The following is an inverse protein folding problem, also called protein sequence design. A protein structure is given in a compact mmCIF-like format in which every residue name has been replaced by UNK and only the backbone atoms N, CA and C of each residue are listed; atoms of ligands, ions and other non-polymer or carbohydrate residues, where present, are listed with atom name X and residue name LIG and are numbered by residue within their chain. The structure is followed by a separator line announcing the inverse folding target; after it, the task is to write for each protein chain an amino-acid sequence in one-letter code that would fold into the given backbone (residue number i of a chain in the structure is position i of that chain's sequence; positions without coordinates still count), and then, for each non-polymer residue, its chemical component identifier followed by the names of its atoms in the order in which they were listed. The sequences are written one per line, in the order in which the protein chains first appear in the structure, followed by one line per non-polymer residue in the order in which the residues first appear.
data_IF_704562123003
#
_entry.id   IF_704562123003
#
_cell.length_a   1.000
_cell.length_b   1.000
_cell.length_c   1.000
_cell.angle_alpha   90.00
_cell.angle_beta   90.00
_cell.angle_gamma   90.00
#
_symmetry.space_group_name_H-M   'P 1'
#
loop_
_entity.id
_entity.type
_entity.pdbx_description
1 polymer ?
#
# COMPACT_ATOMS: atom_id res chain seq x y z
N UNK A 1 14.22 -1.95 -16.15
CA UNK A 1 14.44 -2.35 -14.97
C UNK A 1 13.48 -3.49 -14.54
N UNK A 2 13.79 -4.92 -14.90
CA UNK A 2 12.81 -5.84 -14.83
C UNK A 2 12.60 -6.07 -13.19
N UNK A 3 11.48 -5.57 -12.63
CA UNK A 3 11.26 -5.95 -11.39
C UNK A 3 10.69 -7.71 -11.08
N UNK A 4 11.73 -8.25 -11.13
CA UNK A 4 10.89 -10.04 -10.71
C UNK A 4 9.73 -9.96 -10.21
N UNK A 5 9.01 -10.73 -10.46
CA UNK A 5 7.61 -10.47 -9.48
C UNK A 5 8.12 -11.61 -8.79
N UNK A 6 8.59 -11.04 -7.53
CA UNK A 6 9.08 -11.90 -5.99
C UNK A 6 7.60 -12.42 -5.60
N UNK A 7 7.78 -13.89 -5.64
CA UNK A 7 6.02 -14.61 -5.31
C UNK A 7 6.50 -14.22 -3.67
N UNK A 8 7.27 -13.54 -2.91
CA UNK A 8 7.15 -13.39 -1.30
C UNK A 8 6.52 -11.89 -0.89
N UNK A 9 5.00 -11.90 -0.68
CA UNK A 9 3.97 -11.50 -0.64
C UNK A 9 4.98 -10.30 1.00
N UNK A 10 5.64 -9.93 0.65
CA UNK A 10 6.39 -8.87 1.51
C UNK A 10 6.30 -7.44 1.79
N UNK A 11 5.45 -6.77 2.75
CA UNK A 11 5.73 -5.70 3.73
C UNK A 11 7.05 -4.79 2.86
N UNK A 12 7.99 -5.63 3.43
CA UNK A 12 9.78 -5.38 3.29
C UNK A 12 9.89 -4.61 1.47
N UNK A 13 9.17 -5.37 0.74
CA UNK A 13 9.42 -4.69 -0.44
C UNK A 13 8.53 -3.59 -0.82
N UNK A 14 8.17 -3.38 -0.07
CA UNK A 14 7.32 -1.69 -0.42
C UNK A 14 8.52 -0.44 0.15
N UNK A 15 8.53 0.28 -0.42
CA UNK A 15 9.29 1.54 -0.20
C UNK A 15 8.80 2.29 0.80
N UNK A 16 9.82 3.29 1.45
CA UNK A 16 8.98 3.91 2.51
C UNK A 16 7.67 4.66 2.31
N UNK A 17 7.70 5.94 1.29
CA UNK A 17 6.41 6.11 0.76
C UNK A 17 4.88 5.09 0.55
N UNK A 18 5.42 3.98 0.10
CA UNK A 18 4.29 3.01 -0.16
C UNK A 18 3.90 2.54 1.20
N UNK A 19 5.01 2.37 2.10
CA UNK A 19 4.66 1.93 3.51
C UNK A 19 4.03 2.89 4.62
N UNK A 20 3.92 4.07 4.27
CA UNK A 20 3.33 5.23 4.65
C UNK A 20 1.90 5.57 4.07
N UNK A 21 1.96 5.19 3.13
CA UNK A 21 0.19 5.23 2.16
C UNK A 21 -0.31 4.00 2.66
N UNK A 22 0.16 3.00 2.93
CA UNK A 22 -0.29 1.29 3.46
C UNK A 22 -0.99 1.96 4.68
N UNK A 23 -0.07 2.45 5.91
CA UNK A 23 -0.41 2.43 7.04
C UNK A 23 -1.75 2.96 7.18
N UNK A 24 -1.93 4.33 6.36
CA UNK A 24 -2.77 5.50 6.41
C UNK A 24 -3.93 4.69 5.78
N UNK A 25 -4.10 4.21 4.41
CA UNK A 25 -4.87 3.16 4.26
C UNK A 25 -5.73 1.93 5.06
N UNK A 26 -4.74 1.04 5.78
CA UNK A 26 -5.20 0.69 7.05
C UNK A 26 -6.24 0.85 8.08
N UNK A 27 -5.59 2.23 8.58
CA UNK A 27 -6.20 3.42 9.52
C UNK A 27 -7.77 3.48 8.65
N UNK A 28 -8.17 3.32 7.68
CA UNK A 28 -9.78 3.66 7.14
C UNK A 28 -9.58 5.04 6.46
N UNK A 29 -8.17 5.54 6.22
CA UNK A 29 -8.57 6.77 5.17
C UNK A 29 -8.62 7.06 4.42
N UNK A 30 -9.43 7.79 3.39
CA UNK A 30 -9.61 8.06 2.30
C UNK A 30 -8.68 8.49 1.80
N UNK A 31 -8.56 8.38 -0.03
CA UNK A 31 -7.19 8.61 -0.88
C UNK A 31 -6.98 10.11 -0.84
N UNK A 32 -8.11 10.77 -0.40
CA UNK A 32 -8.12 12.21 -0.50
C UNK A 32 -7.48 12.77 0.82
N UNK A 33 -7.46 12.18 2.17
CA UNK A 33 -6.90 11.98 3.38
C UNK A 33 -5.68 12.32 3.79
N UNK A 34 -5.58 10.86 2.82
CA UNK A 34 -3.78 10.42 2.79
C UNK A 34 -3.09 11.53 1.48
N UNK A 35 -3.47 11.80 0.77
CA UNK A 35 -3.09 12.71 -0.15
C UNK A 35 -2.84 14.25 0.97
N UNK A 36 -3.40 14.41 1.62
CA UNK A 36 -3.45 15.71 2.55
C UNK A 36 -2.34 15.57 3.60
N UNK A 37 -2.55 14.28 4.23
CA UNK A 37 -1.88 13.92 5.02
C UNK A 37 -0.68 13.67 4.76
N UNK A 38 0.21 13.20 3.49
CA UNK A 38 1.52 13.34 3.22
C UNK A 38 1.57 14.41 2.72
N UNK A 39 0.94 15.35 2.16
CA UNK A 39 1.41 16.35 1.46
C UNK A 39 1.79 15.83 0.10
N UNK A 40 0.65 15.16 -0.74
CA UNK A 40 1.30 15.03 -2.17
C UNK A 40 -0.39 14.71 -2.74
N UNK A 41 -0.32 14.27 -4.18
CA UNK A 41 -1.59 14.67 -5.25
C UNK A 41 -2.25 13.21 -4.71
N UNK A 42 -3.79 13.08 -4.95
CA UNK A 42 -4.36 11.91 -4.95
C UNK A 42 -4.06 11.28 -5.96
N UNK A 43 -3.99 11.72 -6.89
CA UNK A 43 -3.07 10.60 -8.29
C UNK A 43 -1.76 10.24 -8.21
N UNK A 44 -0.90 10.10 -6.89
CA UNK A 44 0.49 9.89 -6.56
C UNK A 44 -0.37 8.81 -5.84
N UNK A 45 -1.15 9.68 -4.68
CA UNK A 45 -1.94 8.17 -3.52
C UNK A 45 -2.24 7.02 -4.81
N UNK A 46 -2.90 6.84 -5.58
CA UNK A 46 -3.64 6.12 -6.47
C UNK A 46 -2.73 5.53 -7.20
N UNK A 47 -1.38 6.52 -7.87
CA UNK A 47 0.10 5.42 -7.97
C UNK A 47 0.39 4.30 -7.34
N UNK A 48 0.18 4.75 -5.97
CA UNK A 48 1.33 4.42 -4.72
C UNK A 48 0.07 3.13 -4.32
N UNK A 49 -1.02 3.36 -4.05
CA UNK A 49 -1.62 2.06 -4.06
C UNK A 49 -1.99 1.13 -5.13
N UNK A 50 -1.81 1.21 -6.41
CA UNK A 50 -1.90 0.62 -7.70
C UNK A 50 -0.40 -0.73 -6.85
N UNK A 51 1.09 0.11 -6.89
CA UNK A 51 2.04 -0.53 -6.90
C UNK A 51 2.10 -0.99 -5.50
N UNK A 52 1.26 -0.97 -4.65
CA UNK A 52 1.13 -1.61 -3.25
C UNK A 52 0.53 -2.96 -3.79
N UNK A 53 -0.81 -2.75 -4.33
CA UNK A 53 -1.46 -4.03 -4.55
C UNK A 53 -0.95 -4.95 -5.31
N UNK A 54 0.12 -4.61 -6.74
CA UNK A 54 1.19 -5.19 -7.60
C UNK A 54 1.95 -6.16 -6.07
N UNK A 55 2.71 -5.00 -6.10
CA UNK A 55 3.80 -5.80 -5.15
C UNK A 55 3.65 -6.97 -4.01
N UNK A 56 2.27 -6.70 -3.00
CA UNK A 56 1.73 -7.29 -1.95
C UNK A 56 0.78 -8.40 -3.06
N UNK A 57 0.29 -8.42 -3.91
CA UNK A 57 -0.30 -9.33 -4.83
C UNK A 57 -1.70 -9.92 -4.26
N UNK A 58 -2.22 -8.56 -4.05
CA UNK A 58 -3.59 -8.21 -3.01
C UNK A 58 -5.14 -7.21 -3.95
N UNK A 59 -5.63 -7.74 -4.37
CA UNK A 59 -6.86 -7.26 -5.15
C UNK A 59 -7.63 -6.47 -4.21
N UNK A 60 -8.21 -6.40 -3.40
CA UNK A 60 -8.73 -5.79 -2.70
C UNK A 60 -8.40 -5.10 -1.32
N UNK A 61 -8.95 -4.14 -1.01
CA UNK A 61 -8.69 -2.93 0.70
C UNK A 61 -9.14 -4.24 1.36
N UNK A 62 -10.21 -4.87 1.30
CA UNK A 62 -10.27 -6.02 2.61
C UNK A 62 -8.80 -6.76 2.49
N UNK A 63 -8.52 -7.67 1.49
CA UNK A 63 -7.56 -8.36 1.60
C UNK A 63 -6.22 -7.75 2.27
N UNK A 64 -6.02 -6.62 1.86
CA UNK A 64 -5.24 -5.63 2.21
C UNK A 64 -5.03 -5.46 3.81
N UNK A 65 -6.43 -5.43 4.43
CA UNK A 65 -6.63 -5.37 5.92
C UNK A 65 -6.01 -6.25 6.10
N UNK A 66 -6.55 -7.17 5.68
CA UNK A 66 -6.45 -9.10 6.27
C UNK A 66 -5.02 -9.33 6.13
N UNK A 67 -4.61 -8.81 5.46
CA UNK A 67 -2.92 -9.13 5.01
C UNK A 67 -2.29 -8.58 6.13
N UNK A 68 -1.94 -6.92 6.32
CA UNK A 68 -1.80 -6.47 7.40
C UNK A 68 -2.02 -6.73 9.10
N UNK A 69 -2.94 -7.25 8.93
CA UNK A 69 -4.15 -7.25 10.29
C UNK A 69 -3.01 -9.25 10.64
N UNK A 70 -2.47 -10.07 9.30
CA UNK A 70 -2.35 -11.56 9.87
C UNK A 70 -0.65 -11.16 10.49
N UNK A 71 0.23 -9.79 9.85
CA UNK A 71 1.90 -9.86 10.14
C UNK A 71 1.72 -8.70 11.56
N UNK A 72 0.77 -8.11 11.92
CA UNK A 72 0.91 -7.46 12.94
C UNK A 72 0.06 -7.26 14.31
N UNK A 73 -0.49 -8.67 14.22
CA UNK A 73 -1.11 -9.88 15.45
C UNK A 73 -0.53 -11.04 15.32
#
# INVERSE_FOLDING_TARGET
MNFPADQNRDIQSLTYREKDVLRLRVKGYSSKKIADSLTIEITTVRTHLKHIHRKLGVSSQVELIQFVHKMYI
#
